data_IF_821182765634
#
_entry.id   IF_821182765634
#
_cell.length_a   1.000
_cell.length_b   1.000
_cell.length_c   1.000
_cell.angle_alpha   90.00
_cell.angle_beta   90.00
_cell.angle_gamma   90.00
#
_symmetry.space_group_name_H-M   'P 1'
#
loop_
_entity.id
_entity.type
_entity.pdbx_description
1 polymer ?
#
# COMPACT_ATOMS: atom_id res chain seq x y z
N UNK A 1 0.79 53.83 67.55
CA UNK A 1 1.60 55.39 68.08
C UNK A 1 2.38 56.41 66.88
N UNK A 2 1.41 57.55 66.95
CA UNK A 2 2.36 58.79 66.69
C UNK A 2 2.42 58.87 64.43
N UNK A 3 1.95 59.21 64.01
CA UNK A 3 1.61 60.70 63.61
C UNK A 3 2.85 61.01 62.93
N UNK A 4 3.04 61.79 61.62
CA UNK A 4 2.96 62.96 61.49
C UNK A 4 3.12 63.32 59.89
N UNK A 5 1.66 64.27 59.73
CA UNK A 5 1.47 65.40 58.62
C UNK A 5 3.23 66.29 58.70
N UNK A 6 3.27 66.16 57.23
CA UNK A 6 3.71 67.72 56.68
C UNK A 6 3.09 68.24 55.53
N UNK A 7 2.37 69.00 55.19
CA UNK A 7 2.05 70.04 54.30
C UNK A 7 3.18 70.62 54.00
N UNK A 8 3.47 70.82 52.51
CA UNK A 8 3.68 72.43 51.84
C UNK A 8 2.81 72.14 50.27
N UNK A 9 2.25 73.32 50.13
CA UNK A 9 2.14 73.94 48.69
C UNK A 9 2.53 74.99 48.01
N UNK A 10 2.48 74.88 47.05
CA UNK A 10 2.52 75.88 45.59
C UNK A 10 3.72 75.76 45.00
N UNK A 11 2.98 75.67 43.58
CA UNK A 11 3.02 76.73 42.92
C UNK A 11 2.21 76.44 41.34
N UNK A 12 1.31 77.32 40.98
CA UNK A 12 1.12 76.77 39.23
C UNK A 12 2.33 78.17 38.43
N UNK A 13 2.34 77.05 37.36
CA UNK A 13 2.77 77.80 35.98
C UNK A 13 1.89 76.86 35.20
N UNK A 14 1.07 78.00 34.60
CA UNK A 14 0.21 78.21 33.39
C UNK A 14 1.37 78.21 32.59
N UNK A 15 1.82 76.96 31.56
CA UNK A 15 2.30 77.07 30.65
C UNK A 15 0.97 76.40 28.81
N UNK A 16 0.72 77.50 28.44
CA UNK A 16 -0.02 76.87 27.41
C UNK A 16 1.36 76.46 26.23
N UNK A 17 1.04 75.74 25.99
CA UNK A 17 1.52 74.71 24.68
C UNK A 17 0.42 74.67 23.59
N UNK A 18 0.62 75.27 22.83
CA UNK A 18 0.21 74.99 21.43
C UNK A 18 0.04 73.63 21.31
N UNK A 19 -1.49 72.89 21.47
CA UNK A 19 -1.16 71.42 20.44
C UNK A 19 -1.32 71.79 18.90
N UNK A 20 -0.10 71.01 18.45
CA UNK A 20 -0.35 71.28 16.96
C UNK A 20 -0.89 69.93 16.95
N UNK A 21 -1.84 69.81 16.13
CA UNK A 21 -2.85 68.77 15.52
C UNK A 21 -2.51 68.28 14.26
N UNK A 22 -1.21 68.02 14.24
CA UNK A 22 -0.86 66.81 12.93
C UNK A 22 -2.16 66.25 12.82
N UNK A 23 -2.24 66.08 11.35
CA UNK A 23 -3.18 65.55 10.73
C UNK A 23 -2.48 64.39 10.57
N UNK A 24 -2.19 62.79 11.47
CA UNK A 24 -2.06 62.17 10.85
C UNK A 24 -2.67 61.47 9.73
N UNK A 25 -2.50 61.78 8.17
CA UNK A 25 -2.78 61.19 7.19
C UNK A 25 -2.73 59.40 7.24
N UNK A 26 -3.70 58.38 7.33
CA UNK A 26 -3.94 57.34 7.57
C UNK A 26 -2.82 56.53 6.59
N UNK A 27 -1.44 55.92 6.90
CA UNK A 27 -1.05 55.46 5.88
C UNK A 27 -1.58 54.19 5.43
N UNK A 28 -1.39 54.38 3.89
CA UNK A 28 -2.30 53.18 3.13
C UNK A 28 -2.17 52.00 3.59
N UNK A 29 -2.83 51.09 4.21
CA UNK A 29 -2.61 49.52 4.40
C UNK A 29 -2.35 48.82 2.99
N UNK A 30 -1.06 48.64 3.08
CA UNK A 30 -0.64 47.85 2.01
C UNK A 30 -1.62 46.48 1.74
N UNK A 31 -2.37 46.72 0.82
CA UNK A 31 -2.71 44.74 0.49
C UNK A 31 -1.90 43.88 1.19
N UNK A 32 -2.59 43.14 1.84
CA UNK A 32 -1.99 41.95 2.25
C UNK A 32 -1.99 40.99 1.21
N UNK A 33 -0.71 40.84 0.47
CA UNK A 33 -1.28 39.26 -0.36
C UNK A 33 -1.00 38.53 0.21
N UNK A 34 -2.31 37.56 0.76
CA UNK A 34 -2.44 36.23 0.76
C UNK A 34 -1.23 35.28 -0.05
N UNK A 35 -0.14 34.43 0.24
CA UNK A 35 0.19 33.68 -0.19
C UNK A 35 -0.80 33.24 -1.63
N UNK A 36 -0.96 32.86 -2.82
CA UNK A 36 -1.88 31.79 -3.11
C UNK A 36 -1.08 30.43 -2.61
N UNK A 37 -2.13 29.51 -1.74
CA UNK A 37 -1.86 28.10 -1.46
C UNK A 37 -0.89 27.68 -2.47
N UNK A 38 0.13 26.76 -1.77
CA UNK A 38 1.01 26.11 -2.56
C UNK A 38 -0.02 24.85 -3.08
N UNK A 39 0.24 24.60 -4.50
CA UNK A 39 -0.42 23.61 -5.42
C UNK A 39 -0.53 22.31 -4.47
N UNK A 40 -1.28 21.95 -4.48
CA UNK A 40 -1.42 20.35 -3.19
C UNK A 40 -0.61 19.49 -4.53
N UNK A 41 0.33 18.50 -4.06
CA UNK A 41 1.16 17.45 -4.97
C UNK A 41 -0.07 16.40 -5.53
N UNK A 42 0.04 16.69 -6.75
CA UNK A 42 -0.80 15.65 -7.44
C UNK A 42 -0.33 14.19 -7.27
N UNK A 43 -1.58 13.83 -6.38
CA UNK A 43 -1.59 12.13 -6.40
C UNK A 43 -1.07 11.70 -8.42
N UNK A 44 -0.71 10.40 -7.96
CA UNK A 44 -0.43 9.83 -9.52
C UNK A 44 -1.60 9.45 -9.88
N UNK A 45 -1.75 9.20 -11.49
CA UNK A 45 -2.96 8.63 -11.88
C UNK A 45 -2.75 7.32 -12.00
N UNK A 46 -3.81 6.17 -11.71
CA UNK A 46 -3.41 4.76 -11.23
C UNK A 46 -4.40 4.30 -12.41
N UNK A 47 -5.31 4.92 -13.24
CA UNK A 47 -5.84 4.43 -14.55
C UNK A 47 -5.49 3.67 -15.58
N UNK A 48 -5.66 2.81 -16.12
CA UNK A 48 -4.52 2.15 -17.35
C UNK A 48 -4.11 0.35 -16.68
N UNK A 49 -4.07 -0.04 -18.17
CA UNK A 49 -3.33 -1.20 -18.31
C UNK A 49 -2.08 -1.06 -17.22
N UNK A 50 -1.97 -2.45 -16.90
CA UNK A 50 -0.21 -2.62 -16.80
C UNK A 50 0.47 -4.07 -16.73
N UNK A 51 1.50 -4.09 -16.76
CA UNK A 51 2.16 -5.72 -16.77
C UNK A 51 3.76 -5.19 -16.24
N UNK A 52 3.70 -6.26 -15.51
CA UNK A 52 4.91 -6.61 -15.13
C UNK A 52 5.51 -8.03 -14.70
N UNK A 53 6.52 -8.07 -13.60
CA UNK A 53 6.95 -9.44 -13.22
C UNK A 53 6.89 -9.13 -11.74
N UNK A 54 6.76 -10.15 -11.20
CA UNK A 54 7.35 -10.62 -9.64
C UNK A 54 7.91 -11.62 -9.05
N UNK A 55 8.72 -11.54 -8.28
CA UNK A 55 9.61 -12.16 -7.31
C UNK A 55 9.33 -12.51 -5.93
N UNK A 56 9.20 -13.58 -5.49
CA UNK A 56 8.85 -14.19 -3.67
C UNK A 56 9.05 -15.01 -3.53
N UNK A 57 8.58 -15.38 -2.28
CA UNK A 57 8.47 -17.11 -1.32
C UNK A 57 7.70 -17.17 -1.27
N UNK A 58 7.12 -18.79 -1.59
CA UNK A 58 6.15 -18.95 -1.52
C UNK A 58 6.28 -20.49 0.21
N UNK A 59 5.65 -20.13 1.74
CA UNK A 59 5.43 -21.38 2.29
C UNK A 59 4.19 -22.26 2.34
N UNK A 60 4.12 -22.97 1.81
CA UNK A 60 3.08 -24.19 1.71
C UNK A 60 2.71 -25.14 3.16
N UNK A 61 2.07 -25.28 3.48
CA UNK A 61 1.61 -26.33 4.85
C UNK A 61 0.57 -26.77 4.26
N UNK A 62 0.64 -28.49 4.18
CA UNK A 62 -0.15 -30.06 3.92
C UNK A 62 -0.03 -30.36 4.94
N UNK A 63 -1.81 -30.27 5.46
CA UNK A 63 -2.29 -30.88 6.39
C UNK A 63 -3.09 -31.96 6.20
N UNK A 64 -2.51 -33.56 6.87
CA UNK A 64 -2.95 -34.89 6.72
C UNK A 64 -2.97 -35.47 7.93
N UNK A 65 -4.19 -36.07 8.06
CA UNK A 65 -4.31 -36.82 9.18
C UNK A 65 -4.08 -36.30 10.38
N UNK A 66 -3.84 -35.29 10.45
CA UNK A 66 -3.44 -34.75 12.04
C UNK A 66 -2.05 -34.36 12.16
N UNK A 67 -1.25 -34.68 10.92
CA UNK A 67 0.29 -34.20 10.91
C UNK A 67 0.17 -32.78 9.91
N UNK A 68 1.07 -32.14 9.87
CA UNK A 68 1.39 -31.30 9.23
C UNK A 68 2.90 -31.24 8.00
N UNK A 69 2.86 -30.66 7.33
CA UNK A 69 4.47 -30.90 6.64
C UNK A 69 4.06 -29.34 5.85
N UNK A 70 5.70 -28.59 6.66
CA UNK A 70 6.21 -27.52 5.28
C UNK A 70 6.81 -27.22 4.68
N UNK A 71 6.57 -26.78 3.59
CA UNK A 71 7.46 -26.90 1.88
C UNK A 71 7.79 -25.27 1.93
N UNK A 72 8.91 -25.07 1.42
CA UNK A 72 9.04 -23.36 1.18
C UNK A 72 9.57 -23.40 -0.26
N UNK A 73 9.64 -22.25 -1.28
CA UNK A 73 10.48 -21.99 -2.33
C UNK A 73 10.25 -20.94 -2.95
N UNK A 74 10.78 -20.68 -3.90
CA UNK A 74 10.70 -19.31 -4.33
C UNK A 74 10.05 -19.54 -5.66
N UNK A 75 9.05 -18.32 -6.13
CA UNK A 75 7.85 -18.11 -6.54
C UNK A 75 8.74 -16.67 -7.60
N UNK A 76 8.30 -17.05 -9.25
CA UNK A 76 8.52 -15.39 -9.64
C UNK A 76 7.39 -15.96 -10.75
N UNK A 77 6.96 -14.68 -11.33
CA UNK A 77 5.93 -15.11 -12.46
C UNK A 77 5.76 -13.33 -13.22
N UNK A 78 4.83 -13.29 -14.27
CA UNK A 78 4.04 -12.00 -14.51
C UNK A 78 2.98 -11.68 -14.17
N UNK A 79 3.07 -10.25 -14.48
CA UNK A 79 1.34 -9.87 -13.93
C UNK A 79 0.53 -9.09 -14.92
N UNK A 80 -0.60 -9.01 -14.84
CA UNK A 80 -1.20 -7.94 -15.59
C UNK A 80 -2.48 -7.60 -15.08
N UNK A 81 -2.57 -6.51 -15.86
CA UNK A 81 -4.09 -6.26 -15.01
C UNK A 81 -4.60 -4.47 -15.17
N UNK A 82 -5.45 -4.01 -14.93
CA UNK A 82 -6.30 -3.10 -14.88
C UNK A 82 -6.70 -2.08 -13.95
N UNK A 83 -6.56 -0.71 -13.87
CA UNK A 83 -7.12 -0.31 -12.26
C UNK A 83 -7.96 0.66 -13.38
N UNK A 84 -8.72 1.48 -11.92
CA UNK A 84 -9.71 2.56 -12.26
C UNK A 84 -8.90 3.38 -11.19
N UNK A 85 -8.93 4.59 -11.32
CA UNK A 85 -8.68 5.23 -10.17
C UNK A 85 -9.94 6.53 -9.88
N UNK A 86 -10.78 6.25 -8.42
CA UNK A 86 -11.92 7.18 -8.61
C UNK A 86 -11.67 7.51 -7.64
N UNK A 87 -10.04 8.96 -7.55
CA UNK A 87 -9.56 10.11 -6.96
C UNK A 87 -8.93 9.55 -5.77
N UNK A 88 -9.11 9.29 -4.40
CA UNK A 88 -8.34 8.63 -3.44
C UNK A 88 -8.53 7.18 -3.31
N UNK A 89 -9.48 6.46 -4.10
CA UNK A 89 -9.51 4.76 -4.00
C UNK A 89 -9.41 4.89 -5.75
N UNK A 90 -8.59 3.43 -5.78
CA UNK A 90 -8.30 2.39 -7.06
C UNK A 90 -9.04 1.43 -6.89
N UNK A 91 -9.58 1.04 -7.62
CA UNK A 91 -10.16 -0.56 -7.75
C UNK A 91 -9.52 -1.04 -9.13
N UNK A 92 -9.31 -2.30 -9.29
CA UNK A 92 -8.87 -3.15 -10.64
C UNK A 92 -9.26 -4.34 -10.07
N UNK A 93 -8.64 -5.11 -11.36
CA UNK A 93 -8.62 -6.87 -11.80
C UNK A 93 -7.48 -7.29 -12.36
N UNK A 94 -6.64 -8.09 -12.47
CA UNK A 94 -5.51 -8.77 -12.76
C UNK A 94 -5.53 -10.59 -12.81
N UNK A 95 -4.00 -10.74 -13.27
CA UNK A 95 -4.21 -11.65 -13.41
C UNK A 95 -2.73 -12.26 -13.36
N UNK A 96 -2.29 -13.22 -12.35
CA UNK A 96 -0.74 -13.52 -12.53
C UNK A 96 -0.59 -14.40 -12.61
N UNK A 97 0.75 -14.78 -13.27
CA UNK A 97 1.30 -16.51 -13.04
C UNK A 97 2.55 -16.38 -12.80
N UNK A 98 2.80 -17.01 -12.27
CA UNK A 98 3.95 -17.51 -11.88
C UNK A 98 4.50 -19.20 -11.54
N UNK A 99 5.53 -19.18 -11.78
CA UNK A 99 6.31 -20.86 -11.69
C UNK A 99 7.14 -20.73 -10.38
N UNK A 100 7.12 -22.25 -10.08
CA UNK A 100 7.22 -22.18 -8.35
C UNK A 100 8.58 -23.34 -8.42
N UNK A 101 9.40 -23.16 -7.57
CA UNK A 101 10.00 -24.23 -7.09
C UNK A 101 10.08 -24.34 -5.98
N UNK A 102 8.83 -24.89 -5.61
CA UNK A 102 8.68 -25.58 -4.47
C UNK A 102 8.95 -27.02 -5.14
N UNK A 103 9.43 -28.24 -4.02
CA UNK A 103 9.10 -29.48 -4.25
C UNK A 103 9.28 -30.39 -3.22
N UNK A 104 8.07 -31.29 -2.77
CA UNK A 104 7.49 -31.85 -1.65
C UNK A 104 8.08 -33.21 -1.92
N UNK A 105 9.25 -33.90 -0.91
CA UNK A 105 9.37 -35.26 -0.56
C UNK A 105 8.31 -36.23 0.34
N UNK A 106 7.60 -36.98 -0.66
CA UNK A 106 6.87 -37.86 0.00
C UNK A 106 6.91 -38.87 0.71
N UNK A 107 8.58 -39.38 0.18
CA UNK A 107 9.32 -40.01 0.89
C UNK A 107 9.35 -41.72 -0.43
N UNK A 108 10.47 -42.48 0.04
CA UNK A 108 10.28 -43.64 -0.94
C UNK A 108 11.19 -43.43 -2.33
N UNK A 109 11.74 -42.18 -2.65
CA UNK A 109 12.05 -41.43 -3.79
C UNK A 109 10.81 -41.09 -4.70
N UNK A 110 9.69 -40.47 -4.02
CA UNK A 110 9.06 -40.13 -4.75
C UNK A 110 8.13 -38.63 -4.22
N UNK A 111 8.96 -37.53 -5.75
CA UNK A 111 8.43 -36.58 -5.27
C UNK A 111 7.32 -35.51 -5.75
N UNK A 112 6.81 -34.52 -5.56
CA UNK A 112 5.74 -34.03 -6.16
C UNK A 112 6.44 -32.47 -5.94
N UNK A 113 6.08 -31.55 -7.08
CA UNK A 113 6.61 -30.58 -7.92
C UNK A 113 5.31 -29.71 -8.01
N UNK A 114 5.36 -29.01 -7.16
CA UNK A 114 4.37 -27.75 -8.19
C UNK A 114 4.82 -26.82 -8.79
N UNK A 115 4.50 -27.00 -10.34
CA UNK A 115 4.71 -26.17 -11.40
C UNK A 115 4.99 -24.80 -11.44
N UNK A 116 3.14 -24.59 -11.31
CA UNK A 116 2.69 -23.33 -11.77
C UNK A 116 1.51 -22.77 -10.83
N UNK A 117 1.26 -21.18 -10.72
CA UNK A 117 0.50 -20.81 -10.05
C UNK A 117 -0.14 -20.06 -10.82
N UNK A 118 -1.34 -20.11 -10.99
CA UNK A 118 -2.21 -18.42 -11.81
C UNK A 118 -3.85 -18.29 -10.79
N UNK A 119 -3.53 -17.13 -10.34
CA UNK A 119 -5.06 -16.21 -10.12
C UNK A 119 -5.00 -15.20 -10.96
N UNK A 120 -6.16 -14.95 -10.71
CA UNK A 120 -7.88 -14.34 -11.14
C UNK A 120 -7.53 -13.46 -9.82
N UNK A 121 -7.48 -11.76 -10.00
CA UNK A 121 -7.78 -11.31 -8.23
C UNK A 121 -8.42 -10.01 -8.36
N UNK A 122 -9.11 -9.41 -7.88
CA UNK A 122 -9.78 -8.25 -7.82
C UNK A 122 -9.27 -7.67 -6.56
N UNK A 123 -8.46 -6.10 -6.77
CA UNK A 123 -8.04 -5.30 -5.66
C UNK A 123 -8.68 -4.21 -5.87
N UNK A 124 -8.94 -3.20 -4.25
CA UNK A 124 -9.30 -2.65 -3.52
C UNK A 124 -8.21 -1.37 -3.20
N UNK A 125 -7.93 -0.44 -3.29
CA UNK A 125 -6.74 0.21 -2.18
C UNK A 125 -6.40 1.85 -2.53
N UNK A 126 -6.42 2.63 -1.44
CA UNK A 126 -6.43 3.93 -0.97
C UNK A 126 -5.08 4.51 -1.13
N UNK A 127 -4.94 5.67 -1.70
CA UNK A 127 -3.53 6.38 -2.31
C UNK A 127 -3.24 7.08 -1.11
N UNK A 128 -1.86 7.11 -0.84
CA UNK A 128 -1.07 7.67 0.09
C UNK A 128 0.17 8.65 -0.66
N UNK A 129 0.00 9.64 -0.39
CA UNK A 129 0.84 10.13 -1.58
C UNK A 129 1.21 9.72 -3.10
N UNK A 130 2.33 9.23 -3.63
CA UNK A 130 2.50 8.79 -4.69
C UNK A 130 2.20 6.77 -4.80
N UNK A 131 1.52 6.38 -3.57
CA UNK A 131 1.56 5.18 -3.20
C UNK A 131 0.34 4.30 -2.71
N UNK A 132 -0.12 3.34 -3.33
CA UNK A 132 -1.43 2.29 -2.88
C UNK A 132 -1.03 1.70 -2.31
N UNK A 133 -1.76 1.66 -0.93
CA UNK A 133 -2.00 0.29 0.26
C UNK A 133 -3.47 -0.19 -0.79
N UNK A 134 -3.33 -1.07 -0.59
CA UNK A 134 -4.29 -2.34 -1.44
C UNK A 134 -4.55 -3.42 -0.48
N UNK A 135 -6.10 -4.18 -0.46
CA UNK A 135 -6.19 -5.14 -0.53
C UNK A 135 -6.84 -6.00 -1.63
N UNK A 136 -6.66 -7.48 -1.92
CA UNK A 136 -6.78 -8.06 -2.67
C UNK A 136 -6.86 -9.36 -2.38
N UNK A 137 -8.16 -9.95 -3.43
CA UNK A 137 -8.69 -11.28 -2.81
C UNK A 137 -9.21 -11.99 -4.57
N UNK A 138 -9.22 -13.53 -5.16
CA UNK A 138 -9.68 -13.73 -5.76
C UNK A 138 -9.56 -15.28 -5.81
N UNK A 139 -9.64 -15.76 -7.29
CA UNK A 139 -9.41 -17.42 -7.12
C UNK A 139 -7.99 -17.95 -7.89
N UNK A 140 -7.60 -18.59 -7.49
CA UNK A 140 -6.47 -19.66 -7.77
C UNK A 140 -6.16 -20.91 -8.07
N UNK A 141 -5.32 -21.59 -8.98
CA UNK A 141 -5.42 -22.81 -9.34
C UNK A 141 -3.28 -23.09 -9.64
N UNK A 142 -3.36 -23.99 -8.65
CA UNK A 142 -1.88 -24.81 -8.84
C UNK A 142 -2.38 -25.81 -10.03
N UNK A 143 -1.17 -25.69 -10.76
CA UNK A 143 -0.70 -27.48 -11.29
C UNK A 143 0.47 -27.95 -10.51
N UNK A 144 0.42 -29.19 -10.17
CA UNK A 144 1.33 -29.91 -9.27
C UNK A 144 1.54 -31.18 -10.59
N UNK A 145 2.52 -31.54 -10.34
CA UNK A 145 2.93 -33.11 -11.09
C UNK A 145 3.45 -34.11 -10.12
N UNK A 146 3.32 -35.54 -10.45
CA UNK A 146 4.13 -36.11 -10.00
C UNK A 146 4.29 -37.31 -10.79
N UNK A 147 5.95 -37.42 -10.94
CA UNK A 147 6.65 -38.16 -11.86
C UNK A 147 5.81 -39.30 -11.94
N UNK A 148 5.71 -39.68 -13.36
CA UNK A 148 4.80 -41.32 -13.16
C UNK A 148 3.56 -41.32 -12.79
N UNK A 149 2.77 -40.51 -12.34
CA UNK A 149 1.10 -40.22 -12.09
C UNK A 149 0.55 -39.28 -12.77
N UNK A 150 1.46 -38.29 -13.69
CA UNK A 150 0.89 -37.23 -14.57
C UNK A 150 0.69 -35.88 -13.74
N UNK A 151 0.13 -35.27 -14.01
CA UNK A 151 -0.34 -33.95 -13.50
C UNK A 151 -1.74 -33.94 -12.75
N UNK A 152 -1.97 -32.93 -12.00
CA UNK A 152 -3.17 -32.77 -11.75
C UNK A 152 -3.88 -31.08 -10.81
N UNK A 153 -4.59 -30.55 -11.14
CA UNK A 153 -4.96 -29.29 -11.16
C UNK A 153 -6.01 -28.92 -9.78
N UNK A 154 -5.45 -28.81 -8.75
CA UNK A 154 -6.16 -27.85 -7.14
C UNK A 154 -6.80 -26.51 -7.53
N UNK A 155 -8.40 -26.42 -7.38
CA UNK A 155 -8.66 -24.58 -7.20
C UNK A 155 -9.08 -24.24 -5.68
N UNK A 156 -8.65 -23.25 -5.42
CA UNK A 156 -8.43 -22.26 -4.34
C UNK A 156 -9.00 -20.73 -4.14
N UNK A 157 -9.33 -20.24 -2.93
CA UNK A 157 -9.27 -18.70 -2.96
C UNK A 157 -8.18 -18.47 -2.73
N UNK A 158 -7.85 -16.95 -2.69
CA UNK A 158 -6.69 -16.13 -2.41
C UNK A 158 -7.63 -14.92 -1.53
N UNK A 159 -6.85 -14.11 0.07
CA UNK A 159 -6.94 -12.86 0.27
C UNK A 159 -5.41 -12.27 0.29
N UNK A 160 -5.42 -10.93 0.52
CA UNK A 160 -4.21 -10.20 1.08
C UNK A 160 -4.35 -8.97 0.93
N UNK A 161 -2.86 -8.02 1.15
CA UNK A 161 -2.58 -6.93 0.69
C UNK A 161 -1.50 -6.31 0.02
N UNK A 162 -1.44 -5.83 -0.31
CA UNK A 162 -0.16 -4.57 -0.67
C UNK A 162 -0.11 -4.09 -0.49
N UNK A 163 1.63 -2.96 -0.82
CA UNK A 163 1.76 -1.60 -1.11
C UNK A 163 2.04 -1.31 -2.74
N UNK A 164 1.89 -0.48 -2.95
CA UNK A 164 2.93 -0.09 -4.54
C UNK A 164 3.28 1.40 -4.39
N UNK A 165 4.10 1.29 -4.82
CA UNK A 165 4.79 2.82 -5.18
C UNK A 165 4.91 3.36 -6.56
N UNK A 166 4.80 4.19 -6.92
CA UNK A 166 5.07 4.90 -8.29
C UNK A 166 6.31 5.40 -8.14
N UNK A 167 7.20 4.81 -8.53
CA UNK A 167 9.05 5.78 -8.59
C UNK A 167 8.94 6.33 -9.97
N UNK A 168 7.62 6.03 -11.27
CA UNK A 168 7.91 7.21 -11.99
C UNK A 168 6.67 7.41 -12.76
N UNK A 169 6.44 8.37 -13.48
CA UNK A 169 4.76 8.49 -14.35
C UNK A 169 4.16 7.21 -14.57
N UNK A 170 4.93 6.02 -15.06
CA UNK A 170 4.42 4.89 -15.49
C UNK A 170 4.93 3.56 -15.04
N UNK A 171 5.94 3.62 -13.86
CA UNK A 171 6.72 3.05 -13.36
C UNK A 171 6.05 2.81 -11.88
N UNK A 172 5.35 1.56 -11.47
CA UNK A 172 6.05 0.91 -9.78
C UNK A 172 6.37 -0.21 -9.34
N UNK A 173 6.75 -0.12 -8.22
CA UNK A 173 7.91 -0.76 -7.17
C UNK A 173 6.55 -1.23 -5.79
N UNK A 174 6.30 -2.16 -5.92
CA UNK A 174 5.56 -2.99 -4.35
C UNK A 174 6.03 -4.38 -3.55
N UNK A 175 5.17 -4.57 -3.04
CA UNK A 175 5.22 -5.92 -2.23
C UNK A 175 3.65 -6.24 -1.74
N UNK A 176 3.18 -7.78 -1.85
CA UNK A 176 2.68 -7.83 -1.76
C UNK A 176 2.29 -9.87 -0.70
N UNK A 177 1.34 -9.79 0.14
CA UNK A 177 1.36 -11.05 0.77
C UNK A 177 0.02 -10.87 0.55
N UNK A 178 0.03 -12.55 0.41
CA UNK A 178 -1.24 -13.78 -0.22
C UNK A 178 -1.22 -14.69 0.95
N UNK A 179 -2.49 -14.82 1.66
CA UNK A 179 -2.64 -15.98 2.16
C UNK A 179 -4.04 -17.05 0.86
N UNK A 180 -3.32 -18.13 0.93
CA UNK A 180 -3.89 -19.17 0.02
C UNK A 180 -4.82 -20.35 0.72
N UNK A 181 -5.95 -20.68 0.23
CA UNK A 181 -6.67 -21.57 0.86
C UNK A 181 -6.82 -22.26 -0.16
N UNK A 182 -6.63 -23.80 -0.39
CA UNK A 182 -6.90 -24.61 -1.41
C UNK A 182 -8.15 -25.64 -1.10
N UNK A 183 -8.71 -25.89 -2.05
CA UNK A 183 -10.13 -27.37 -1.52
C UNK A 183 -9.33 -28.53 -1.93
N UNK A 184 -8.85 -29.14 -1.24
CA UNK A 184 -8.61 -30.77 -1.72
C UNK A 184 -9.14 -31.56 -1.16
N UNK A 185 -9.63 -32.62 -1.66
CA UNK A 185 -10.41 -33.83 -1.66
C UNK A 185 -9.75 -34.52 -0.36
N UNK A 186 -11.04 -35.04 0.02
CA UNK A 186 -10.47 -36.18 1.31
C UNK A 186 -10.10 -35.41 2.89
N UNK A 187 -10.38 -34.47 3.08
CA UNK A 187 -9.90 -34.13 4.71
C UNK A 187 -8.56 -33.47 4.60
N UNK A 188 -8.09 -33.36 3.56
CA UNK A 188 -6.47 -32.87 3.75
C UNK A 188 -6.49 -31.09 3.45
N UNK A 189 -6.41 -30.21 4.26
CA UNK A 189 -6.03 -28.90 4.00
C UNK A 189 -5.07 -28.65 3.50
N UNK A 190 -4.93 -27.74 2.96
CA UNK A 190 -3.88 -26.90 1.86
C UNK A 190 -3.49 -25.93 2.11
N UNK A 191 -2.65 -25.09 2.83
CA UNK A 191 -2.99 -23.49 2.94
C UNK A 191 -1.48 -23.05 2.92
N UNK A 192 -1.57 -21.73 2.21
CA UNK A 192 -0.13 -20.95 1.19
C UNK A 192 -0.27 -19.82 1.76
N UNK A 193 1.13 -19.00 2.43
CA UNK A 193 1.42 -18.02 2.69
C UNK A 193 2.61 -17.56 1.39
N UNK A 194 2.22 -16.73 0.80
CA UNK A 194 3.21 -16.20 -0.65
C UNK A 194 3.75 -14.66 -0.21
N UNK A 195 4.89 -14.23 -0.26
CA UNK A 195 5.66 -12.59 0.05
C UNK A 195 6.04 -12.19 -1.45
N UNK A 196 5.24 -11.59 -2.16
CA UNK A 196 6.55 -10.95 -3.16
C UNK A 196 6.03 -9.78 -3.51
N UNK A 197 7.56 -9.17 -4.11
CA UNK A 197 7.98 -8.47 -4.77
C UNK A 197 7.63 -8.17 -6.49
N UNK A 198 7.05 -6.85 -6.69
CA UNK A 198 6.51 -6.63 -8.13
C UNK A 198 7.22 -5.11 -8.52
N UNK A 199 7.58 -5.49 -10.25
CA UNK A 199 7.80 -4.63 -10.73
C UNK A 199 6.72 -4.17 -11.97
N UNK A 200 5.98 -2.81 -11.86
CA UNK A 200 5.16 -2.86 -13.19
C UNK A 200 5.55 -1.69 -14.00
N UNK A 201 4.83 -1.94 -15.42
CA UNK A 201 4.96 -0.77 -16.28
C UNK A 201 3.30 -0.41 -16.62
N UNK A 202 2.55 1.17 -16.76
CA UNK A 202 1.66 1.56 -16.68
C UNK A 202 1.69 1.95 -17.93
N UNK A 203 0.43 1.78 -18.61
CA UNK A 203 0.27 2.45 -20.19
C UNK A 203 -0.99 3.66 -19.80
#
# INVERSE_FOLDING_TARGET
>A
MKKHLFSAAAASVLMAGTAFAGNIEPTPLQPVITPAPAPAPMSPNWTGFYAGGELGYANVELGVGGLSVDESGFIGGLVVGYDYDLGDWVIGAGLDYDWTDVEFDLGGGVSADIDSIWRVKLRGGYKVGNGLVYATAGYAQVEASVPGLGSDSEDGYFIGGGYEHMVSGNMSLGGEVLYHDFDVPTGTSAEAVTAQVRATFRF
#
